data_IF_403510401252
#
_entry.id   IF_403510401252
#
_cell.length_a   1.000
_cell.length_b   1.000
_cell.length_c   1.000
_cell.angle_alpha   90.00
_cell.angle_beta   90.00
_cell.angle_gamma   90.00
#
_symmetry.space_group_name_H-M   'P 1'
#
loop_
_entity.id
_entity.type
_entity.pdbx_description
1 polymer ?
#
# COMPACT_ATOMS: atom_id res chain seq x y z
N UNK A 1 -22.75 -4.08 0.95
CA UNK A 1 -21.83 -3.43 1.46
C UNK A 1 -21.04 -2.55 0.30
N UNK A 2 -21.28 -3.78 -0.74
CA UNK A 2 -20.06 -3.81 -1.65
C UNK A 2 -20.85 -2.52 -2.92
N UNK A 3 -22.22 -2.57 -3.13
CA UNK A 3 -22.84 -1.40 -3.99
C UNK A 3 -22.64 -0.23 -3.61
N UNK A 4 -22.53 -0.14 -2.52
CA UNK A 4 -22.49 1.55 -2.13
C UNK A 4 -20.47 2.23 -2.17
N UNK A 5 -19.74 1.12 -2.29
CA UNK A 5 -18.03 1.64 -2.44
C UNK A 5 -18.17 1.48 -4.46
N UNK A 6 -18.47 0.71 -4.68
CA UNK A 6 -18.67 1.36 -5.97
C UNK A 6 -19.28 2.00 -6.93
N UNK A 7 -19.49 2.95 -6.17
CA UNK A 7 -20.36 4.26 -6.92
C UNK A 7 -19.29 5.39 -6.41
N UNK A 8 -18.42 5.01 -5.27
CA UNK A 8 -17.34 6.10 -4.80
C UNK A 8 -16.00 6.14 -5.80
N UNK A 9 -15.55 7.72 -6.29
CA UNK A 9 -14.75 8.08 -7.31
C UNK A 9 -13.92 7.32 -6.80
N UNK A 10 -13.19 6.69 -8.37
CA UNK A 10 -12.46 5.66 -8.54
C UNK A 10 -10.66 6.55 -8.00
N UNK A 11 -9.93 6.12 -7.54
CA UNK A 11 -8.51 6.92 -7.67
C UNK A 11 -8.05 6.38 -9.20
N UNK A 12 -7.16 7.69 -9.43
CA UNK A 12 -6.16 7.49 -10.77
C UNK A 12 -5.05 6.58 -10.37
N UNK A 13 -4.92 6.47 -8.96
CA UNK A 13 -3.60 6.17 -9.10
C UNK A 13 -3.47 5.57 -7.34
N UNK A 14 -3.01 4.31 -7.02
CA UNK A 14 -3.25 3.69 -5.70
C UNK A 14 -1.71 3.06 -5.49
N UNK A 15 -0.97 3.87 -4.45
CA UNK A 15 0.14 3.62 -3.62
C UNK A 15 0.52 2.37 -2.72
N UNK A 16 0.75 1.42 -2.87
CA UNK A 16 0.54 -0.08 -1.64
C UNK A 16 1.60 0.28 -1.19
N UNK A 17 2.05 0.07 -0.16
CA UNK A 17 3.57 0.44 0.66
C UNK A 17 3.08 -1.14 1.26
N UNK A 18 4.19 -2.01 0.84
CA UNK A 18 4.20 -3.20 1.03
C UNK A 18 5.58 -3.47 2.33
N UNK A 19 5.15 -3.55 3.73
CA UNK A 19 5.74 -4.08 4.54
C UNK A 19 5.16 -5.35 5.13
N UNK A 20 6.37 -5.99 6.24
CA UNK A 20 6.06 -6.90 6.83
C UNK A 20 5.40 -6.95 8.30
N UNK A 21 4.51 -7.44 8.72
CA UNK A 21 3.68 -7.37 10.05
C UNK A 21 4.62 -7.27 11.26
N UNK A 22 6.20 -7.69 10.95
CA UNK A 22 7.32 -7.76 11.82
C UNK A 22 7.10 -6.63 11.85
N UNK A 23 7.99 -5.79 10.82
CA UNK A 23 8.70 -4.60 10.66
C UNK A 23 7.80 -3.65 10.77
N UNK A 24 6.79 -3.40 10.75
CA UNK A 24 5.76 -2.74 11.14
C UNK A 24 5.56 -2.72 12.18
N UNK A 25 5.26 -3.73 13.55
CA UNK A 25 4.95 -3.73 14.39
C UNK A 25 6.48 -3.29 15.52
N UNK A 26 7.85 -3.53 14.73
CA UNK A 26 8.91 -2.78 15.66
C UNK A 26 9.16 -1.21 15.38
N UNK A 27 8.41 -0.53 14.68
CA UNK A 27 8.47 0.91 14.26
C UNK A 27 7.44 1.60 15.00
N UNK A 28 5.87 0.85 15.45
CA UNK A 28 5.32 1.92 16.78
C UNK A 28 5.33 1.15 17.53
N UNK A 29 5.08 2.05 18.80
CA UNK A 29 5.48 1.98 20.06
C UNK A 29 4.06 1.09 21.04
N UNK A 30 4.65 0.12 21.80
CA UNK A 30 3.54 -0.80 22.10
C UNK A 30 2.21 -0.47 22.69
N UNK A 31 2.61 0.46 23.45
CA UNK A 31 1.61 1.03 24.48
C UNK A 31 0.29 1.61 23.69
N UNK A 32 0.12 1.59 22.19
CA UNK A 32 -1.18 2.04 20.99
C UNK A 32 -1.68 0.89 20.57
N UNK A 33 -1.70 -0.29 20.16
CA UNK A 33 -2.03 -1.59 19.83
C UNK A 33 -3.22 -1.35 19.95
N UNK A 34 -3.77 -1.73 18.63
CA UNK A 34 -5.06 -1.83 18.45
C UNK A 34 -5.75 -2.93 18.96
N UNK A 35 -6.47 -3.64 18.68
CA UNK A 35 -7.14 -5.18 18.85
C UNK A 35 -6.95 -6.11 17.63
N UNK A 36 -6.73 -5.97 16.21
CA UNK A 36 -5.79 -6.06 14.44
C UNK A 36 -4.69 -6.01 15.12
N UNK A 37 -4.00 -5.65 15.82
CA UNK A 37 -2.47 -5.19 15.76
C UNK A 37 -1.96 -6.37 16.47
N UNK A 38 -2.33 -6.85 17.18
CA UNK A 38 -2.17 -8.43 17.33
C UNK A 38 -1.97 -9.40 17.60
N UNK A 39 -2.83 -9.83 16.27
CA UNK A 39 -3.03 -11.37 15.21
C UNK A 39 -2.33 -10.88 13.90
N UNK A 40 -0.90 -11.41 14.06
CA UNK A 40 0.16 -10.90 13.15
C UNK A 40 -0.53 -11.88 11.95
N UNK A 41 -1.05 -13.09 12.09
CA UNK A 41 -1.17 -14.40 11.37
C UNK A 41 -2.30 -13.96 9.93
N UNK A 42 -3.44 -13.13 11.00
CA UNK A 42 -4.70 -12.02 10.33
C UNK A 42 -3.82 -10.73 9.55
N UNK A 43 -2.75 -10.45 9.95
CA UNK A 43 -2.42 -8.81 9.52
C UNK A 43 -1.60 -9.75 7.60
N UNK A 44 -0.95 -10.47 8.03
CA UNK A 44 -0.27 -11.10 6.83
C UNK A 44 -1.20 -11.58 6.06
N UNK A 45 -2.45 -12.22 6.05
CA UNK A 45 -3.40 -12.79 5.25
C UNK A 45 -3.88 -11.16 4.63
N UNK A 46 -4.62 -10.38 5.37
CA UNK A 46 -4.50 -9.38 5.02
C UNK A 46 -3.58 -8.30 4.07
N UNK A 47 -2.10 -8.48 3.85
CA UNK A 47 -1.35 -8.19 3.48
C UNK A 47 -1.36 -8.94 1.64
N UNK A 48 -1.30 -10.33 1.84
CA UNK A 48 -1.71 -11.10 0.17
C UNK A 48 -3.02 -10.82 -0.22
N UNK A 49 -3.78 -10.26 0.54
CA UNK A 49 -4.82 -9.51 0.02
C UNK A 49 -4.90 -8.27 -0.24
N UNK A 50 -3.95 -7.26 -0.10
CA UNK A 50 -4.09 -6.55 -0.90
C UNK A 50 -2.39 -6.32 -2.25
N UNK A 51 -2.07 -7.36 -1.26
CA UNK A 51 -0.93 -7.39 -3.27
C UNK A 51 -1.72 -8.25 -4.08
N UNK A 52 -2.88 -8.89 -4.17
CA UNK A 52 -3.86 -9.50 -5.21
C UNK A 52 -4.19 -8.39 -6.16
N UNK A 53 -5.13 -7.02 -4.78
CA UNK A 53 -5.76 -5.88 -5.21
C UNK A 53 -4.67 -4.99 -6.27
N UNK A 54 -3.48 -5.22 -6.03
CA UNK A 54 -2.35 -4.66 -6.36
C UNK A 54 -2.05 -5.61 -7.92
N UNK A 55 -2.18 -6.30 -8.12
CA UNK A 55 -1.84 -6.97 -9.04
C UNK A 55 -2.97 -6.87 -10.29
N UNK A 56 -3.97 -7.39 -9.32
CA UNK A 56 -5.57 -7.09 -10.12
C UNK A 56 -5.80 -5.48 -11.17
N UNK A 57 -5.57 -4.95 -10.06
CA UNK A 57 -5.33 -3.41 -10.70
C UNK A 57 -4.94 -2.53 -10.55
N UNK A 58 -3.33 -3.19 -10.82
CA UNK A 58 -2.13 -2.43 -11.47
C UNK A 58 -1.48 -1.21 -10.79
N UNK A 59 -1.94 -0.93 -9.01
CA UNK A 59 -1.43 -0.43 -7.97
C UNK A 59 0.34 -0.42 -8.34
N UNK A 60 0.71 0.90 -7.79
CA UNK A 60 2.59 1.25 -7.63
C UNK A 60 2.53 0.71 -5.97
N UNK A 61 3.28 -0.41 -6.24
CA UNK A 61 3.75 -1.34 -5.17
C UNK A 61 5.10 -0.84 -4.32
N UNK A 62 5.16 -0.29 -3.52
CA UNK A 62 6.26 -0.06 -3.02
C UNK A 62 7.03 -0.39 -1.60
N UNK A 63 8.62 -0.65 -1.68
CA UNK A 63 8.71 -0.99 -0.56
C UNK A 63 9.32 -0.58 1.02
N UNK A 64 8.35 -1.07 1.69
CA UNK A 64 7.86 -0.27 3.20
C UNK A 64 9.09 -0.58 4.47
N UNK A 65 9.90 -1.62 3.71
CA UNK A 65 11.12 -2.46 4.48
C UNK A 65 12.22 -1.09 4.61
N UNK A 66 12.30 -0.11 3.85
CA UNK A 66 13.34 0.72 3.93
C UNK A 66 13.02 2.03 4.85
N UNK A 67 13.88 2.76 4.90
CA UNK A 67 13.79 4.03 5.53
C UNK A 67 12.68 5.46 5.22
N UNK A 68 12.02 6.01 6.23
CA UNK A 68 10.79 6.41 5.41
C UNK A 68 11.89 7.78 4.41
N UNK A 69 12.24 8.20 4.20
CA UNK A 69 13.43 8.52 2.97
C UNK A 69 13.71 8.67 2.02
N UNK A 70 13.96 7.11 1.99
CA UNK A 70 13.90 6.13 0.65
C UNK A 70 12.84 5.66 0.42
N UNK A 71 11.65 5.26 1.47
CA UNK A 71 10.03 4.84 0.78
C UNK A 71 9.46 6.45 -0.09
N UNK A 72 9.67 7.33 0.58
CA UNK A 72 9.35 8.93 -0.12
C UNK A 72 9.98 9.13 -1.52
N UNK A 73 11.61 8.77 -1.80
CA UNK A 73 12.02 8.65 -2.96
C UNK A 73 11.79 7.70 -3.67
N UNK A 74 10.98 6.79 -3.76
CA UNK A 74 10.34 5.71 -4.13
C UNK A 74 9.27 6.02 -4.81
N UNK A 75 8.11 6.12 -3.82
CA UNK A 75 7.19 6.92 -4.42
C UNK A 75 6.77 7.53 -5.49
N UNK A 76 7.83 8.22 -5.13
CA UNK A 76 8.01 9.87 -6.06
C UNK A 76 7.98 9.82 -7.36
N UNK A 77 9.35 8.91 -7.48
CA UNK A 77 10.08 7.89 -8.77
C UNK A 77 9.09 7.35 -9.64
N UNK A 78 8.38 6.10 -8.99
CA UNK A 78 6.85 5.66 -9.76
C UNK A 78 6.08 6.17 -9.73
N UNK A 79 5.34 7.20 -8.99
CA UNK A 79 4.32 8.05 -9.66
C UNK A 79 4.61 8.47 -10.40
N UNK A 80 5.47 9.52 -10.82
CA UNK A 80 5.84 10.19 -11.71
C UNK A 80 6.27 9.36 -12.77
N UNK A 81 7.15 8.74 -12.68
CA UNK A 81 6.87 7.87 -14.22
C UNK A 81 5.85 7.58 -14.55
N UNK A 82 4.57 6.82 -14.02
CA UNK A 82 3.44 6.73 -14.34
C UNK A 82 2.48 7.87 -15.10
N UNK A 83 2.29 9.11 -14.39
CA UNK A 83 2.09 10.36 -14.65
C UNK A 83 2.59 10.49 -16.11
N UNK A 84 3.84 10.27 -16.69
CA UNK A 84 4.63 10.93 -17.73
C UNK A 84 3.99 9.42 -18.98
N UNK A 85 4.58 8.60 -18.27
CA UNK A 85 3.86 7.19 -19.62
C UNK A 85 2.33 7.33 -19.91
N UNK A 86 1.59 8.47 -19.04
CA UNK A 86 0.24 8.46 -19.38
C UNK A 86 0.28 9.80 -20.11
N UNK A 87 0.74 10.68 -20.24
CA UNK A 87 0.98 12.01 -20.77
C UNK A 87 1.41 11.61 -22.15
N UNK A 88 2.48 10.29 -23.11
CA UNK A 88 2.58 10.32 -23.63
C UNK A 88 1.72 9.64 -24.91
N UNK A 89 1.19 8.27 -24.09
CA UNK A 89 -0.29 7.47 -25.24
C UNK A 89 -1.82 8.77 -24.89
N UNK A 90 -1.93 9.89 -24.59
CA UNK A 90 -3.16 10.80 -24.44
C UNK A 90 -2.39 11.13 -25.90
#
# INVERSE_FOLDING_TARGET
MLELESKLPQPDLVVLIDISSQTSSTRKHEERRDVYERDYSFLDKVKQSYLYLADKYNYIVVNGEKESKHVHKEIWEKVWSRIEHNNINE
#
